data_IF_914953766018
#
_entry.id   IF_914953766018
#
_cell.length_a   1.000
_cell.length_b   1.000
_cell.length_c   1.000
_cell.angle_alpha   90.00
_cell.angle_beta   90.00
_cell.angle_gamma   90.00
#
_symmetry.space_group_name_H-M   'P 1'
#
loop_
_entity.id
_entity.type
_entity.pdbx_description
1 polymer ?
#
# COMPACT_ATOMS: atom_id res chain seq x y z
N UNK A 1 22.69 -0.01 21.25
CA UNK A 1 21.12 0.30 20.75
C UNK A 1 21.63 1.31 20.09
N UNK A 2 21.71 1.02 18.25
CA UNK A 2 21.53 1.98 18.13
C UNK A 2 19.93 2.62 17.60
N UNK A 3 19.87 3.76 17.80
CA UNK A 3 18.59 4.46 17.42
C UNK A 3 19.07 4.41 16.04
N UNK A 4 17.99 3.35 14.68
CA UNK A 4 17.47 3.39 13.88
C UNK A 4 16.99 4.53 13.29
N UNK A 5 16.81 5.90 12.63
CA UNK A 5 15.61 6.35 12.53
C UNK A 5 14.05 5.72 12.74
N UNK A 6 13.52 6.12 12.85
CA UNK A 6 12.47 5.32 13.36
C UNK A 6 11.33 5.20 11.72
N UNK A 7 12.16 4.21 10.72
CA UNK A 7 11.55 3.89 9.67
C UNK A 7 11.94 5.12 8.68
N UNK A 8 12.61 5.90 8.77
CA UNK A 8 13.29 6.96 7.77
C UNK A 8 14.75 6.66 6.76
N UNK A 9 14.56 4.94 6.84
CA UNK A 9 15.53 4.70 5.76
C UNK A 9 14.66 3.93 4.39
N UNK A 10 15.28 3.77 3.77
CA UNK A 10 15.37 2.70 2.32
C UNK A 10 15.75 1.24 2.73
N UNK A 11 15.05 0.84 2.13
CA UNK A 11 14.88 -0.70 2.06
C UNK A 11 14.36 -1.75 3.05
N UNK A 12 15.23 -2.75 2.95
CA UNK A 12 13.70 -3.26 4.53
C UNK A 12 13.78 -2.94 5.85
N UNK A 13 14.90 -2.09 6.08
CA UNK A 13 15.10 -2.07 7.80
C UNK A 13 15.25 -2.87 8.48
N UNK A 14 15.96 -3.98 8.01
CA UNK A 14 16.44 -5.20 8.63
C UNK A 14 14.92 -6.18 9.75
N UNK A 15 13.95 -5.95 9.02
CA UNK A 15 12.28 -6.91 9.05
C UNK A 15 12.31 -7.77 7.52
N UNK A 16 12.36 -9.00 7.88
CA UNK A 16 12.24 -9.98 6.84
C UNK A 16 10.44 -9.64 6.00
N UNK A 17 10.79 -10.27 4.62
CA UNK A 17 9.37 -9.85 3.82
C UNK A 17 8.34 -11.13 4.34
N UNK A 18 7.53 -10.58 4.28
CA UNK A 18 5.85 -12.32 5.04
C UNK A 18 5.87 -11.69 6.59
N UNK A 19 6.84 -11.15 7.44
CA UNK A 19 6.27 -10.47 8.97
C UNK A 19 4.95 -10.08 8.92
N UNK A 20 3.99 -10.32 10.20
CA UNK A 20 3.04 -10.06 10.52
C UNK A 20 2.89 -9.71 11.72
N UNK A 21 2.58 -8.43 11.94
CA UNK A 21 2.29 -7.31 13.27
C UNK A 21 0.87 -7.30 13.09
N UNK A 22 0.43 -7.70 14.36
CA UNK A 22 -1.23 -7.55 15.27
C UNK A 22 -1.70 -6.64 14.66
N UNK A 23 -0.94 -4.94 14.89
CA UNK A 23 -1.59 -3.58 14.76
C UNK A 23 -0.54 -2.65 13.79
N UNK A 24 -1.13 -1.52 13.55
CA UNK A 24 -0.40 -0.65 12.52
C UNK A 24 0.80 -0.22 13.69
N UNK A 25 0.41 0.12 14.97
CA UNK A 25 1.20 0.86 15.90
C UNK A 25 2.50 -0.26 15.81
N UNK A 26 2.33 -1.68 15.96
CA UNK A 26 3.52 -2.16 15.96
C UNK A 26 4.51 -2.40 14.79
N UNK A 27 3.93 -2.24 13.40
CA UNK A 27 4.39 -2.31 12.30
C UNK A 27 5.33 -0.93 11.91
N UNK A 28 4.75 0.30 13.03
CA UNK A 28 5.22 1.68 13.01
C UNK A 28 6.35 1.31 14.14
N UNK A 29 6.46 0.95 15.44
CA UNK A 29 7.39 0.75 16.57
C UNK A 29 8.71 -0.45 15.82
N UNK A 30 8.28 -1.06 14.86
CA UNK A 30 8.99 -1.63 13.92
C UNK A 30 9.74 -0.91 12.86
N UNK A 31 9.45 0.41 12.65
CA UNK A 31 10.09 1.21 11.67
C UNK A 31 9.20 0.89 10.67
N UNK A 32 9.12 -0.02 9.74
CA UNK A 32 8.26 -0.61 8.32
C UNK A 32 7.41 0.52 8.12
N UNK A 33 6.55 0.84 8.65
CA UNK A 33 5.24 1.74 8.24
C UNK A 33 5.56 2.98 9.18
N UNK A 34 6.26 4.23 9.27
CA UNK A 34 5.94 5.10 10.68
C UNK A 34 5.13 5.98 10.59
N UNK A 35 4.12 6.42 9.54
CA UNK A 35 3.02 7.05 9.41
C UNK A 35 2.05 6.52 10.47
N UNK A 36 1.25 7.60 11.46
CA UNK A 36 0.43 7.59 12.21
C UNK A 36 -0.83 6.99 11.32
N UNK A 37 -1.08 7.96 10.56
CA UNK A 37 -2.35 7.97 9.76
C UNK A 37 -2.07 8.04 8.18
N UNK A 38 -2.71 8.07 7.82
CA UNK A 38 -2.03 8.05 5.83
C UNK A 38 -1.55 6.95 6.20
N UNK A 39 -1.77 6.59 4.33
CA UNK A 39 -1.06 5.12 3.83
C UNK A 39 0.06 5.19 3.64
N UNK A 40 0.98 6.70 3.07
CA UNK A 40 2.34 6.71 2.80
C UNK A 40 3.26 7.73 3.86
N UNK A 41 4.50 6.55 4.05
CA UNK A 41 5.33 7.19 4.82
C UNK A 41 6.45 7.97 4.09
N UNK A 42 6.94 8.99 3.73
CA UNK A 42 7.83 10.19 3.18
C UNK A 42 8.09 11.34 3.63
N UNK A 43 9.26 11.74 3.05
CA UNK A 43 9.90 12.80 2.78
C UNK A 43 10.07 13.45 1.53
N UNK A 44 9.21 14.71 1.08
CA UNK A 44 9.28 15.32 -0.33
C UNK A 44 10.09 15.32 -0.98
N UNK A 45 11.49 15.88 0.25
CA UNK A 45 12.85 16.08 -0.49
C UNK A 45 13.91 14.59 -0.90
N UNK A 46 13.21 13.58 0.34
CA UNK A 46 14.23 12.06 0.06
C UNK A 46 13.64 11.59 -0.55
N UNK A 47 12.30 11.19 -0.69
CA UNK A 47 11.68 10.54 -0.85
C UNK A 47 10.94 9.70 -0.03
N UNK A 48 9.31 8.58 -0.71
CA UNK A 48 8.85 7.57 0.27
C UNK A 48 9.73 6.73 0.71
N UNK A 49 9.40 5.99 1.90
CA UNK A 49 10.16 4.96 2.24
C UNK A 49 8.88 4.09 2.59
N UNK A 50 8.02 4.22 2.67
CA UNK A 50 6.76 3.16 2.38
C UNK A 50 5.17 3.53 2.78
N UNK A 51 4.85 2.68 1.94
CA UNK A 51 3.53 2.86 1.71
C UNK A 51 2.33 1.54 2.51
N UNK A 52 1.10 2.05 2.81
CA UNK A 52 0.40 0.67 3.56
C UNK A 52 -1.31 0.47 2.55
N UNK A 53 -1.17 -0.64 2.67
CA UNK A 53 -2.63 -0.57 1.68
C UNK A 53 -3.55 -1.55 2.99
N UNK A 54 -4.51 -0.47 3.50
CA UNK A 54 -5.47 -0.97 4.62
C UNK A 54 -7.03 -0.48 4.06
N UNK A 55 -8.12 -0.85 5.15
CA UNK A 55 -9.12 -0.44 5.47
C UNK A 55 -9.33 0.91 5.00
N UNK A 56 -10.49 1.74 4.30
CA UNK A 56 -9.90 3.45 3.56
C UNK A 56 -9.27 3.66 2.71
N UNK A 57 -8.96 2.70 2.07
CA UNK A 57 -7.88 2.89 0.86
C UNK A 57 -8.00 1.77 -0.74
N UNK A 58 -9.63 1.79 -0.96
CA UNK A 58 -10.48 0.83 -1.02
C UNK A 58 -10.44 1.44 -3.07
N UNK A 59 -9.62 2.83 -3.06
CA UNK A 59 -9.07 2.94 -4.62
C UNK A 59 -7.77 2.57 -4.97
N UNK A 60 -7.18 1.73 -4.17
CA UNK A 60 -6.29 1.26 -4.41
C UNK A 60 -6.25 -0.22 -5.40
N UNK A 61 -5.64 -0.40 -6.85
CA UNK A 61 -5.58 -1.95 -7.31
C UNK A 61 -4.56 -2.53 -7.05
N UNK A 62 -4.67 -3.62 -6.28
CA UNK A 62 -3.80 -4.18 -6.16
C UNK A 62 -3.83 -5.95 -6.67
N UNK A 63 -2.82 -5.90 -7.64
CA UNK A 63 -2.72 -6.66 -8.24
C UNK A 63 -1.17 -7.57 -7.79
N UNK A 64 -0.92 -7.32 -6.53
CA UNK A 64 0.04 -8.37 -5.93
C UNK A 64 1.59 -7.71 -6.29
N UNK A 65 2.36 -8.24 -7.28
CA UNK A 65 3.82 -7.51 -7.74
C UNK A 65 3.24 -6.23 -8.50
N UNK A 66 1.92 -5.94 -8.58
CA UNK A 66 1.64 -4.38 -9.22
C UNK A 66 1.04 -4.07 -8.44
N UNK A 67 1.08 -2.28 -8.23
CA UNK A 67 -0.09 -1.57 -6.85
C UNK A 67 -0.35 -0.39 -7.91
N UNK A 68 -1.62 -0.03 -8.34
CA UNK A 68 -1.66 1.50 -8.50
C UNK A 68 -2.06 1.98 -7.61
N UNK A 69 -1.08 2.68 -7.14
CA UNK A 69 -1.76 3.66 -5.60
C UNK A 69 -2.24 4.77 -6.04
N UNK A 70 -3.59 4.76 -5.11
CA UNK A 70 -3.46 6.72 -4.90
C UNK A 70 -3.31 7.43 -3.81
N UNK A 71 -2.98 8.74 -4.68
CA UNK A 71 -2.20 9.40 -3.43
C UNK A 71 -3.36 9.92 -2.36
N UNK A 72 -2.10 11.05 -1.65
CA UNK A 72 -3.11 11.63 -0.65
C UNK A 72 -3.97 12.79 -0.91
N UNK A 73 -4.72 13.72 -0.37
CA UNK A 73 -5.00 14.70 -0.17
C UNK A 73 -7.03 14.88 -0.71
N UNK A 74 -7.36 16.19 -0.92
CA UNK A 74 -8.33 16.33 -1.34
C UNK A 74 -9.72 15.64 -0.82
N UNK A 75 -9.48 15.22 0.60
CA UNK A 75 -10.89 14.88 1.25
C UNK A 75 -11.06 15.23 2.62
N UNK A 76 -12.22 15.40 2.78
CA UNK A 76 -12.89 15.61 4.34
C UNK A 76 -12.40 14.50 5.25
N UNK A 77 -13.24 15.17 6.64
CA UNK A 77 -12.94 14.80 7.94
C UNK A 77 -13.90 13.19 7.70
N UNK A 78 -14.21 12.90 6.87
CA UNK A 78 -15.56 11.53 6.72
C UNK A 78 -14.45 10.80 5.64
N UNK A 79 -13.52 11.23 5.39
CA UNK A 79 -12.35 10.46 4.39
C UNK A 79 -13.10 10.93 2.47
N UNK A 80 -14.16 11.53 2.54
CA UNK A 80 -14.99 11.65 0.80
C UNK A 80 -14.19 12.58 0.03
N UNK A 81 -13.56 12.41 -0.92
CA UNK A 81 -12.99 13.17 -1.84
C UNK A 81 -13.73 14.23 -1.74
N UNK A 82 -13.57 15.49 -2.07
CA UNK A 82 -14.33 16.63 -2.11
C UNK A 82 -13.33 17.63 -3.56
N UNK A 83 -11.96 17.68 -3.42
CA UNK A 83 -11.37 18.05 -4.56
C UNK A 83 -10.11 17.80 -5.11
N UNK A 84 -9.32 18.10 -5.84
CA UNK A 84 -8.95 17.77 -6.73
C UNK A 84 -7.18 16.86 -5.76
N UNK A 85 -6.53 16.34 -6.18
CA UNK A 85 -5.35 16.08 -5.79
C UNK A 85 -4.15 16.69 -6.44
N UNK A 86 -3.08 16.83 -5.90
CA UNK A 86 -2.14 17.88 -6.14
C UNK A 86 -0.72 16.87 -5.90
N UNK A 87 0.50 16.80 -6.97
CA UNK A 87 1.47 16.37 -6.78
C UNK A 87 2.32 17.42 -5.90
N UNK A 88 2.07 18.53 -5.41
CA UNK A 88 2.61 19.61 -4.18
C UNK A 88 2.28 18.89 -3.20
N UNK A 89 1.42 18.63 -2.90
CA UNK A 89 1.27 17.46 -1.66
C UNK A 89 2.00 16.90 -1.37
N UNK A 90 2.80 17.31 -0.16
CA UNK A 90 4.50 16.37 0.32
C UNK A 90 4.18 14.97 0.22
N UNK A 91 3.43 14.19 0.58
CA UNK A 91 2.91 12.86 0.28
C UNK A 91 3.17 12.62 -0.89
N UNK A 92 2.46 12.89 -1.93
CA UNK A 92 2.60 12.50 -3.02
C UNK A 92 3.77 12.37 -4.16
N UNK A 93 3.97 14.16 -3.55
CA UNK A 93 5.95 14.76 -3.94
C UNK A 93 6.56 13.28 -3.54
N UNK A 94 6.88 12.63 -2.49
CA UNK A 94 7.58 12.02 -1.44
C UNK A 94 7.62 10.81 -2.77
N UNK A 95 6.73 10.33 -3.53
CA UNK A 95 6.03 9.12 -4.49
C UNK A 95 6.90 9.51 -5.73
N UNK A 96 6.70 11.07 -6.03
CA UNK A 96 7.17 11.41 -7.05
C UNK A 96 8.57 11.26 -7.29
N UNK A 97 9.52 11.84 -6.22
CA UNK A 97 10.77 11.58 -5.93
C UNK A 97 11.07 10.32 -5.96
N UNK A 98 11.04 9.34 -5.72
CA UNK A 98 11.35 8.21 -5.57
C UNK A 98 10.80 7.17 -6.80
N UNK A 99 10.03 7.81 -7.65
CA UNK A 99 10.02 7.63 -8.97
C UNK A 99 11.27 8.23 -9.98
N UNK A 100 11.74 9.17 -9.37
CA UNK A 100 12.83 10.21 -10.07
C UNK A 100 13.82 9.27 -9.64
N UNK A 101 14.04 8.90 -8.36
CA UNK A 101 15.23 8.49 -8.13
C UNK A 101 15.42 7.11 -8.04
N UNK A 102 14.54 6.24 -8.37
CA UNK A 102 14.00 4.63 -8.59
C UNK A 102 13.97 3.50 -6.93
N UNK A 103 14.13 5.55 -5.63
CA UNK A 103 14.22 4.55 -4.14
C UNK A 103 13.57 3.19 -3.70
N UNK A 104 13.55 2.81 -2.94
CA UNK A 104 13.14 0.94 -3.12
C UNK A 104 11.80 1.71 -1.88
N UNK A 105 10.41 1.71 -2.06
CA UNK A 105 9.54 1.59 -0.90
C UNK A 105 8.74 0.56 -0.84
N UNK A 106 9.13 0.19 0.73
CA UNK A 106 8.25 -0.71 1.86
C UNK A 106 6.68 -0.63 1.11
N UNK A 107 6.63 -2.39 1.07
CA UNK A 107 5.14 -2.24 1.03
C UNK A 107 4.30 -2.95 2.05
N UNK A 108 3.74 -2.28 2.85
CA UNK A 108 2.56 -3.43 4.20
C UNK A 108 1.21 -3.20 3.36
N UNK A 109 0.60 -4.67 3.65
CA UNK A 109 -0.97 -4.95 3.30
C UNK A 109 -1.45 -4.94 5.18
N UNK A 110 -2.36 -4.29 5.18
CA UNK A 110 -3.09 -4.76 6.13
C UNK A 110 -4.53 -5.47 5.82
N UNK A 111 -5.10 -6.19 6.91
CA UNK A 111 -6.31 -7.07 6.36
C UNK A 111 -7.30 -6.52 5.95
N UNK A 112 -7.86 -6.85 5.05
CA UNK A 112 -9.17 -6.37 4.63
C UNK A 112 -9.73 -7.09 3.39
N UNK A 113 -10.92 -7.11 3.41
CA UNK A 113 -11.86 -8.52 2.33
C UNK A 113 -11.24 -7.96 0.95
N UNK A 114 -11.27 -6.75 0.57
CA UNK A 114 -11.47 -5.79 -0.69
C UNK A 114 -10.13 -6.51 -1.55
N UNK A 115 -8.69 -7.18 -1.01
CA UNK A 115 -7.68 -7.46 -1.64
C UNK A 115 -7.54 -8.61 -1.59
N UNK A 116 -7.27 -9.41 -2.39
CA UNK A 116 -6.92 -10.93 -2.50
C UNK A 116 -5.30 -11.08 -1.93
N UNK A 117 -4.75 -9.92 -2.03
CA UNK A 117 -3.15 -10.19 -1.28
C UNK A 117 -3.20 -9.81 0.13
N UNK A 118 -4.52 -9.72 0.64
CA UNK A 118 -4.14 -8.88 1.86
C UNK A 118 -4.11 -9.77 2.67
N UNK A 119 -3.60 -9.74 3.75
CA UNK A 119 -3.09 -11.26 5.05
C UNK A 119 -4.84 -10.98 5.63
N UNK A 120 -5.23 -12.68 6.16
CA UNK A 120 -6.21 -12.66 7.47
C UNK A 120 -6.24 -11.63 8.17
N UNK A 121 -5.25 -11.11 8.87
CA UNK A 121 -5.34 -10.45 10.25
C UNK A 121 -3.97 -9.70 10.05
N UNK A 122 -4.20 -8.20 10.93
CA UNK A 122 -2.87 -7.71 11.01
C UNK A 122 -2.64 -6.73 9.74
N UNK A 123 -1.20 -6.79 9.96
CA UNK A 123 -0.84 -5.92 8.74
C UNK A 123 0.87 -6.52 8.78
N UNK A 124 0.89 -6.85 7.34
CA UNK A 124 2.07 -7.49 6.80
C UNK A 124 3.03 -7.16 5.97
N UNK A 125 4.58 -7.34 6.02
CA UNK A 125 5.29 -6.79 5.19
C UNK A 125 5.87 -7.49 4.01
N UNK A 126 5.31 -6.94 2.84
CA UNK A 126 5.19 -7.19 1.32
C UNK A 126 6.42 -7.38 0.69
N UNK A 127 7.28 -6.81 1.13
CA UNK A 127 8.89 -6.25 0.33
C UNK A 127 8.33 -4.98 0.04
N UNK A 128 9.72 -4.59 -1.13
CA UNK A 128 9.98 -3.36 -1.61
C UNK A 128 9.52 -3.71 -2.98
N UNK A 129 9.42 -2.47 -3.48
CA UNK A 129 8.85 -1.73 -4.20
C UNK A 129 9.26 -0.59 -5.14
N UNK A 130 9.71 -0.47 -6.35
CA UNK A 130 9.86 0.81 -7.08
C UNK A 130 8.51 1.60 -7.50
N UNK A 131 8.65 2.78 -7.85
CA UNK A 131 7.77 3.44 -8.28
C UNK A 131 7.89 3.84 -10.07
N UNK A 132 7.10 2.92 -10.94
CA UNK A 132 7.50 2.87 -12.09
C UNK A 132 6.70 4.17 -13.04
N UNK A 133 5.70 4.62 -12.47
CA UNK A 133 4.67 5.45 -13.43
C UNK A 133 4.40 6.32 -12.34
N UNK A 134 3.92 7.46 -12.70
CA UNK A 134 3.45 8.84 -12.09
C UNK A 134 2.63 9.12 -13.12
N UNK A 135 0.95 9.12 -13.10
CA UNK A 135 -0.28 9.77 -13.25
C UNK A 135 -1.13 10.32 -12.70
N UNK A 136 -1.73 11.83 -13.24
CA UNK A 136 -3.11 12.26 -12.90
C UNK A 136 -4.39 11.71 -13.48
N UNK A 137 -5.48 10.80 -12.56
CA UNK A 137 -5.96 10.33 -13.17
C UNK A 137 -7.49 10.76 -13.19
N UNK A 138 -8.38 11.04 -13.78
CA UNK A 138 -10.09 11.41 -13.45
C UNK A 138 -10.66 10.48 -13.17
N UNK A 139 -10.83 10.60 -11.89
CA UNK A 139 -11.93 9.83 -11.27
C UNK A 139 -13.20 10.46 -10.89
N UNK A 140 -14.29 9.45 -11.87
CA UNK A 140 -15.48 10.50 -11.94
C UNK A 140 -16.63 10.02 -10.61
N UNK A 141 -15.73 9.62 -10.04
CA UNK A 141 -16.60 9.08 -8.62
C UNK A 141 -15.63 9.42 -7.35
N UNK A 142 -16.16 9.44 -6.17
CA UNK A 142 -15.72 9.20 -4.99
C UNK A 142 -14.33 8.46 -4.73
N UNK A 143 -14.74 6.69 -5.30
CA UNK A 143 -14.04 6.05 -5.65
C UNK A 143 -13.61 5.97 -7.00
N UNK A 144 -12.31 5.89 -7.24
CA UNK A 144 -11.62 5.14 -8.28
C UNK A 144 -11.91 4.19 -9.17
N UNK A 145 -12.99 3.20 -8.78
CA UNK A 145 -13.16 1.71 -9.34
C UNK A 145 -14.05 1.94 -10.05
N UNK A 146 -15.24 3.17 -9.86
CA UNK A 146 -16.19 3.73 -10.64
C UNK A 146 -15.74 4.58 -12.16
N UNK A 147 -14.21 4.89 -12.10
CA UNK A 147 -13.81 5.72 -13.12
C UNK A 147 -14.00 4.85 -14.18
N UNK A 148 -14.43 3.40 -14.38
CA UNK A 148 -14.47 3.16 -15.65
C UNK A 148 -15.73 2.38 -16.11
N UNK A 149 -17.15 3.30 -16.00
CA UNK A 149 -18.19 2.85 -15.94
C UNK A 149 -19.73 3.46 -15.76
N UNK A 150 -19.24 4.99 -15.78
CA UNK A 150 -20.03 6.14 -15.66
C UNK A 150 -20.44 6.92 -16.87
N UNK A 151 -21.40 6.46 -18.06
CA UNK A 151 -21.93 7.46 -18.85
C UNK A 151 -22.66 8.25 -17.91
N UNK A 152 -22.23 9.60 -18.56
CA UNK A 152 -22.36 11.28 -17.87
C UNK A 152 -24.20 11.73 -18.10
N UNK A 153 -24.63 11.27 -17.26
CA UNK A 153 -25.46 12.31 -16.43
C UNK A 153 -24.98 13.29 -16.36
N UNK A 154 -25.47 14.77 -16.77
CA UNK A 154 -24.88 15.81 -16.24
C UNK A 154 -25.32 16.12 -15.01
N UNK A 155 -23.90 16.26 -14.44
CA UNK A 155 -23.73 16.71 -13.18
C UNK A 155 -22.87 16.71 -12.08
N UNK A 156 -22.38 15.40 -12.19
CA UNK A 156 -21.53 15.00 -11.50
C UNK A 156 -19.88 15.52 -12.29
N UNK A 157 -19.22 15.98 -11.08
CA UNK A 157 -17.51 16.64 -11.42
C UNK A 157 -17.10 15.54 -10.96
N UNK A 158 -16.03 15.10 -12.00
CA UNK A 158 -15.00 13.98 -10.93
C UNK A 158 -13.92 15.20 -10.55
N UNK A 159 -12.75 13.94 -10.13
CA UNK A 159 -11.82 14.69 -9.46
C UNK A 159 -10.70 14.39 -9.91
N UNK A 160 -9.26 15.07 -10.25
CA UNK A 160 -8.28 14.60 -10.79
C UNK A 160 -7.84 13.76 -9.22
N UNK A 161 -6.71 12.66 -9.64
CA UNK A 161 -5.95 11.56 -8.62
C UNK A 161 -4.98 11.23 -8.71
N UNK A 162 -3.59 11.60 -8.09
CA UNK A 162 -2.73 11.63 -8.29
C UNK A 162 -2.39 9.95 -8.56
N UNK A 163 -1.99 9.51 -9.23
CA UNK A 163 -1.85 7.79 -9.03
C UNK A 163 -0.26 7.30 -9.60
N UNK A 164 0.14 5.91 -8.63
CA UNK A 164 1.63 6.08 -8.90
C UNK A 164 1.42 4.06 -8.63
N UNK A 165 2.37 3.58 -10.21
CA UNK A 165 2.49 2.61 -10.11
C UNK A 165 3.32 1.94 -9.24
N UNK A 166 3.20 1.22 -8.87
CA UNK A 166 4.07 0.19 -7.86
C UNK A 166 4.51 -0.79 -8.72
N UNK A 167 5.58 -1.39 -8.82
CA UNK A 167 6.11 -2.71 -9.20
C UNK A 167 7.20 -3.35 -8.43
N UNK A 168 6.96 -4.54 -7.96
CA UNK A 168 7.75 -5.20 -6.72
C UNK A 168 9.01 -5.49 -7.31
N UNK A 169 10.19 -5.36 -6.59
CA UNK A 169 11.64 -5.79 -7.06
C UNK A 169 11.83 -6.85 -7.04
N UNK A 170 12.23 -7.80 -7.45
CA UNK A 170 13.11 -9.10 -8.63
C UNK A 170 14.37 -8.69 -7.59
N UNK A 171 14.37 -9.75 -6.35
CA UNK A 171 15.24 -10.06 -5.58
C UNK A 171 15.38 -11.05 -4.53
N UNK A 172 16.77 -11.77 -3.90
CA UNK A 172 16.79 -12.70 -3.58
C UNK A 172 16.55 -12.22 -2.09
N UNK A 173 15.30 -13.41 -1.16
CA UNK A 173 14.86 -13.20 -0.01
C UNK A 173 13.54 -12.36 -0.21
N UNK A 174 13.26 -11.56 -1.33
CA UNK A 174 11.62 -11.73 -1.76
C UNK A 174 10.46 -12.63 -2.20
N UNK A 175 10.70 -13.25 -0.82
CA UNK A 175 9.35 -14.51 -1.22
C UNK A 175 8.07 -14.15 -1.89
N UNK A 176 7.60 -14.92 -2.36
CA UNK A 176 6.33 -14.67 -3.34
C UNK A 176 5.22 -14.22 -2.18
N UNK A 177 4.42 -13.15 -2.73
CA UNK A 177 3.12 -12.75 -1.92
C UNK A 177 2.04 -13.96 -1.84
N UNK A 178 1.87 -14.12 -0.44
CA UNK A 178 0.59 -15.17 -0.21
C UNK A 178 -0.16 -14.44 -0.82
N UNK A 179 -1.37 -15.21 -0.99
CA UNK A 179 -2.62 -15.11 -1.69
C UNK A 179 -3.61 -16.04 -0.59
N UNK A 180 -4.84 -14.92 -0.50
CA UNK A 180 -6.25 -15.83 0.51
C UNK A 180 -5.87 -17.28 -0.18
N UNK A 181 -6.46 -17.42 -1.13
CA UNK A 181 -6.11 -18.96 -1.77
C UNK A 181 -4.87 -19.88 -1.37
N UNK A 182 -4.08 -19.48 -1.19
CA UNK A 182 -2.60 -20.40 -0.92
C UNK A 182 -2.94 -20.69 1.05
N UNK A 183 -2.96 -19.53 1.60
CA UNK A 183 -3.47 -19.46 3.12
C UNK A 183 -4.23 -20.56 3.42
N UNK A 184 -5.75 -20.09 2.90
CA UNK A 184 -6.74 -21.13 2.34
C UNK A 184 -6.37 -23.07 2.74
N UNK A 185 -5.38 -23.15 1.66
CA UNK A 185 -5.01 -24.62 1.20
C UNK A 185 -3.95 -24.83 2.44
N UNK A 186 -3.21 -24.34 2.65
CA UNK A 186 -2.20 -24.16 3.48
C UNK A 186 -3.10 -24.48 5.13
N UNK A 187 -3.77 -24.03 5.63
CA UNK A 187 -4.76 -24.08 6.78
C UNK A 187 -5.72 -25.52 6.56
N UNK A 188 -6.12 -26.16 5.51
CA UNK A 188 -6.80 -26.93 4.98
C UNK A 188 -5.28 -28.40 5.56
N UNK A 189 -4.77 -28.00 4.55
CA UNK A 189 -3.38 -29.00 5.06
C UNK A 189 -2.81 -29.51 6.07
N UNK A 190 -2.88 -27.84 7.22
CA UNK A 190 -2.45 -28.42 8.41
C UNK A 190 -3.56 -28.98 9.08
N UNK A 191 -4.68 -28.98 8.83
CA UNK A 191 -6.22 -29.55 9.69
C UNK A 191 -5.87 -30.72 9.34
N UNK A 192 -5.42 -31.44 8.03
CA UNK A 192 -5.69 -32.78 7.50
C UNK A 192 -4.29 -33.41 8.44
N UNK A 193 -3.69 -32.37 8.48
CA UNK A 193 -2.33 -32.98 9.29
C UNK A 193 -2.56 -33.28 10.89
N UNK A 194 -2.95 -32.39 11.39
CA UNK A 194 -3.79 -32.31 12.94
C UNK A 194 -4.80 -33.41 12.86
N UNK A 195 -5.32 -33.56 12.17
CA UNK A 195 -6.76 -34.54 12.22
C UNK A 195 -6.27 -36.48 12.12
N UNK A 196 -4.81 -36.57 11.69
CA UNK A 196 -4.44 -37.67 11.41
C UNK A 196 -3.67 -38.43 12.07
N UNK A 197 -3.37 -37.36 13.44
CA UNK A 197 -2.22 -37.28 14.77
C UNK A 197 -3.14 -37.59 16.00
N UNK A 198 -4.71 -37.86 15.73
CA UNK A 198 -5.50 -37.86 17.16
C UNK A 198 -6.43 -39.40 16.28
#
# INVERSE_FOLDING_TARGET
MCFVERGRTFGHNGVDVGKIFATKAEARKAGIHAAEQGGIHGDQHLGAFSVCLSKGYEDNIDKGNIIIYVGSGGRDKDGKQIHDQSFEHSYNKSLQISYETKRPVRVVRGATDKSYYAPTTGYRYDGLYVVDEVTNLLAMSWHITHAYQANLEKGNKGFYMCTFKLRRIEEEGQKPIPTKSTLTLKKMSKMMKNARST
#
